data_IF_853345041204
#
_entry.id   IF_853345041204
#
_cell.length_a   1.000
_cell.length_b   1.000
_cell.length_c   1.000
_cell.angle_alpha   90.00
_cell.angle_beta   90.00
_cell.angle_gamma   90.00
#
_symmetry.space_group_name_H-M   'P 1'
#
loop_
_entity.id
_entity.type
_entity.pdbx_description
1 polymer ?
#
# COMPACT_ATOMS: atom_id res chain seq x y z
N UNK A 1 -3.43 8.29 4.53
CA UNK A 1 -3.67 7.16 4.49
C UNK A 1 -5.28 6.69 5.38
N UNK A 2 -5.97 5.60 4.33
CA UNK A 2 -7.00 5.22 5.15
C UNK A 2 -6.68 3.43 4.90
N UNK A 3 -6.70 2.93 5.60
CA UNK A 3 -6.71 1.54 5.71
C UNK A 3 -7.89 0.88 6.74
N UNK A 4 -8.62 -0.23 6.19
CA UNK A 4 -9.93 -0.73 7.41
C UNK A 4 -9.07 -1.41 8.65
N UNK A 5 -9.38 -0.80 10.15
CA UNK A 5 -9.18 -1.64 11.25
C UNK A 5 -9.63 -3.22 11.24
N UNK A 6 -10.29 -3.77 10.65
CA UNK A 6 -11.08 -4.73 10.50
C UNK A 6 -11.32 -5.25 9.37
N UNK A 7 -11.34 -6.55 9.12
CA UNK A 7 -11.78 -7.18 7.89
C UNK A 7 -12.28 -8.52 8.03
N UNK A 8 -13.39 -8.86 7.10
CA UNK A 8 -14.01 -10.26 7.34
C UNK A 8 -13.04 -10.99 6.43
N UNK A 9 -13.11 -12.42 6.60
CA UNK A 9 -12.29 -13.13 5.88
C UNK A 9 -13.16 -13.60 4.86
N UNK A 10 -12.79 -13.85 3.48
CA UNK A 10 -12.98 -13.87 2.17
C UNK A 10 -13.08 -12.41 1.20
N UNK A 11 -13.55 -11.37 2.09
CA UNK A 11 -13.49 -10.04 1.43
C UNK A 11 -12.16 -9.64 0.90
N UNK A 12 -12.82 -8.62 0.67
CA UNK A 12 -11.39 -7.78 -0.30
C UNK A 12 -11.46 -6.12 0.11
N UNK A 13 -10.52 -5.59 0.42
CA UNK A 13 -10.02 -4.53 0.83
C UNK A 13 -9.21 -3.13 0.31
N UNK A 14 -9.36 -2.10 0.31
CA UNK A 14 -8.31 -0.89 -0.24
C UNK A 14 -7.78 -0.68 0.59
N UNK A 15 -6.31 -0.35 0.58
CA UNK A 15 -5.16 0.52 1.37
C UNK A 15 -5.11 1.54 0.31
N UNK A 16 -5.54 3.12 0.75
CA UNK A 16 -5.27 4.04 0.57
C UNK A 16 -3.87 4.85 1.05
N UNK A 17 -3.51 5.07 -0.11
CA UNK A 17 -2.23 5.97 0.50
C UNK A 17 -2.00 7.36 -0.13
N UNK A 18 -3.21 8.16 -0.51
CA UNK A 18 -3.12 9.57 -0.74
C UNK A 18 -2.31 10.56 -0.01
N UNK A 19 -1.59 11.25 -0.11
CA UNK A 19 -0.81 12.05 0.57
C UNK A 19 -0.70 13.93 -0.62
N UNK A 20 -1.15 14.65 0.11
CA UNK A 20 -0.87 15.93 -0.07
C UNK A 20 0.45 16.27 -0.32
N UNK A 21 1.02 16.12 -1.00
CA UNK A 21 2.43 16.66 -1.48
C UNK A 21 2.72 18.05 -1.97
N UNK A 22 1.51 19.06 -1.83
CA UNK A 22 1.49 20.23 -1.96
C UNK A 22 2.00 20.64 -3.81
N UNK A 23 3.52 21.42 -3.22
CA UNK A 23 4.22 21.52 -4.77
C UNK A 23 4.68 20.70 -5.35
N UNK A 24 5.28 19.33 -4.45
CA UNK A 24 6.20 18.43 -4.97
C UNK A 24 5.85 17.20 -5.56
N UNK A 25 6.35 16.78 -6.72
CA UNK A 25 6.22 15.72 -7.46
C UNK A 25 6.46 14.24 -7.27
N UNK A 26 5.90 13.49 -6.62
CA UNK A 26 6.05 12.17 -5.85
C UNK A 26 6.99 11.37 -6.68
N UNK A 27 7.73 11.22 -6.14
CA UNK A 27 9.07 10.18 -6.04
C UNK A 27 8.44 8.65 -5.87
N UNK A 28 8.12 8.50 -4.95
CA UNK A 28 7.42 6.92 -4.65
C UNK A 28 6.49 6.93 -3.89
N UNK A 29 5.81 5.56 -3.88
CA UNK A 29 4.78 5.48 -3.22
C UNK A 29 4.99 3.99 -2.65
N UNK A 30 5.06 3.07 -1.47
CA UNK A 30 5.86 1.67 -1.03
C UNK A 30 4.59 1.10 -0.06
N UNK A 31 4.04 0.09 -0.09
CA UNK A 31 3.55 -0.97 1.25
C UNK A 31 3.83 -2.26 1.91
N UNK A 32 4.33 -1.94 2.75
CA UNK A 32 4.86 -2.85 3.82
C UNK A 32 3.46 -3.41 4.34
N UNK A 33 3.63 -4.51 4.81
CA UNK A 33 3.06 -5.36 6.08
C UNK A 33 4.24 -6.34 6.61
N UNK A 34 4.22 -6.13 7.89
CA UNK A 34 5.01 -6.36 8.58
C UNK A 34 6.24 -5.97 8.50
N UNK A 35 6.66 -4.95 7.99
CA UNK A 35 8.14 -4.59 7.50
C UNK A 35 8.66 -5.14 6.47
N UNK A 36 7.70 -6.15 5.16
CA UNK A 36 8.02 -6.73 4.36
C UNK A 36 7.15 -5.83 3.31
N UNK A 37 8.07 -5.56 2.22
CA UNK A 37 7.72 -4.25 0.80
C UNK A 37 6.84 -5.55 0.08
N UNK A 38 5.42 -5.25 -0.35
CA UNK A 38 5.06 -5.94 -1.09
C UNK A 38 4.46 -5.19 -2.13
N UNK A 39 4.21 -4.08 -2.44
CA UNK A 39 4.08 -3.14 -3.71
C UNK A 39 4.64 -2.03 -3.45
N UNK A 40 5.50 -1.05 -4.66
CA UNK A 40 5.87 0.07 -5.08
C UNK A 40 5.11 0.45 -6.24
N UNK A 41 4.69 1.74 -6.06
CA UNK A 41 4.65 2.74 -7.26
C UNK A 41 5.81 3.45 -7.01
N UNK A 42 6.16 3.65 -8.69
CA UNK A 42 6.98 4.63 -8.98
C UNK A 42 7.03 5.44 -10.58
N UNK A 43 6.77 6.53 -10.36
CA UNK A 43 5.94 7.22 -11.64
C UNK A 43 6.77 6.97 -13.14
N UNK A 44 8.15 7.23 -12.70
CA UNK A 44 8.96 6.96 -13.75
C UNK A 44 9.33 5.71 -14.25
N UNK A 45 9.10 4.31 -13.32
CA UNK A 45 9.19 3.22 -14.05
C UNK A 45 8.44 2.90 -14.82
N UNK A 46 8.69 1.88 -16.07
CA UNK A 46 8.04 1.13 -16.56
C UNK A 46 8.03 -0.37 -16.14
N UNK A 47 7.00 -1.23 -15.84
CA UNK A 47 5.82 -0.35 -15.77
C UNK A 47 5.70 0.43 -14.10
N UNK A 48 4.97 1.16 -14.11
CA UNK A 48 5.37 1.95 -12.66
C UNK A 48 4.52 1.36 -11.59
N UNK A 49 4.27 0.74 -11.66
CA UNK A 49 3.70 -0.15 -10.37
C UNK A 49 4.07 -1.50 -10.50
N UNK A 50 4.72 -2.24 -9.80
CA UNK A 50 5.45 -3.25 -9.14
C UNK A 50 4.81 -4.32 -7.69
N UNK A 51 4.35 -5.55 -7.91
CA UNK A 51 3.85 -5.94 -6.48
C UNK A 51 4.66 -7.35 -6.16
N UNK A 52 4.93 -7.38 -5.10
CA UNK A 52 5.78 -8.70 -4.59
C UNK A 52 4.79 -9.84 -4.06
N UNK A 53 5.21 -11.47 -3.97
CA UNK A 53 4.55 -11.95 -3.43
C UNK A 53 4.94 -12.06 -1.79
N UNK A 54 3.64 -11.74 -1.20
CA UNK A 54 3.91 -12.17 0.31
C UNK A 54 2.49 -12.48 0.88
N UNK A 55 2.90 -13.75 1.53
CA UNK A 55 1.81 -14.37 2.10
C UNK A 55 0.81 -13.81 3.34
N UNK A 56 -0.60 -14.13 2.47
CA UNK A 56 -1.60 -13.11 3.24
C UNK A 56 -2.21 -12.05 2.23
N UNK A 57 -1.11 -11.65 1.21
CA UNK A 57 -1.44 -10.51 0.62
C UNK A 57 -1.74 -10.77 -1.31
N UNK A 58 -3.01 -10.77 -1.40
CA UNK A 58 -3.21 -10.85 -2.43
C UNK A 58 -3.72 -9.84 -3.62
N UNK A 59 -2.55 -8.73 -4.24
CA UNK A 59 -2.50 -7.54 -5.22
C UNK A 59 -3.46 -7.70 -6.35
N UNK A 60 -4.94 -6.81 -6.75
CA UNK A 60 -5.31 -6.63 -8.08
C UNK A 60 -4.40 -5.76 -8.62
N UNK A 61 -3.25 -5.84 -9.58
CA UNK A 61 -2.38 -4.76 -10.23
C UNK A 61 -3.35 -4.61 -11.12
N UNK A 62 -4.69 -5.05 -11.59
CA UNK A 62 -5.87 -4.52 -12.52
C UNK A 62 -6.07 -3.31 -11.99
N UNK A 63 -7.35 -3.18 -10.85
CA UNK A 63 -7.69 -2.33 -9.73
C UNK A 63 -6.96 -1.49 -9.30
N UNK A 64 -5.14 -1.94 -9.33
CA UNK A 64 -4.44 -0.56 -8.52
C UNK A 64 -4.19 0.19 -8.86
N UNK A 65 -4.24 1.29 -8.02
CA UNK A 65 -3.72 2.86 -8.94
C UNK A 65 -2.40 3.48 -8.32
N UNK A 66 -1.38 3.70 -8.25
CA UNK A 66 -0.85 4.76 -7.80
C UNK A 66 -0.77 4.30 -6.53
N UNK A 67 -0.84 4.95 -4.98
CA UNK A 67 -0.81 4.32 -3.54
C UNK A 67 -2.35 4.11 -3.34
N UNK A 68 -3.31 3.55 -4.37
CA UNK A 68 -4.45 2.89 -4.01
C UNK A 68 -3.78 1.42 -4.50
N UNK A 69 -4.18 0.69 -3.66
CA UNK A 69 -3.69 -0.71 -3.52
C UNK A 69 -5.22 -1.54 -3.06
N UNK A 70 -5.71 -2.43 -3.79
CA UNK A 70 -6.34 -3.68 -4.03
C UNK A 70 -5.92 -4.77 -3.54
N UNK A 71 -6.46 -5.67 -1.98
CA UNK A 71 -6.06 -6.77 -1.64
C UNK A 71 -7.43 -7.59 -1.85
N UNK A 72 -7.33 -8.69 -2.77
CA UNK A 72 -8.64 -9.38 -2.64
C UNK A 72 -7.93 -10.78 -1.66
N UNK A 73 -9.01 -11.38 -1.40
CA UNK A 73 -8.54 -12.91 -1.21
C UNK A 73 -8.54 -12.95 0.52
N UNK A 74 -9.17 -11.97 1.02
CA UNK A 74 -8.31 -11.51 2.57
C UNK A 74 -8.29 -12.90 3.18
N UNK A 75 -7.37 -13.01 4.00
CA UNK A 75 -7.40 -14.48 5.14
C UNK A 75 -6.59 -14.26 6.30
N UNK A 76 -6.69 -15.24 7.33
CA UNK A 76 -6.10 -14.53 8.59
C UNK A 76 -5.01 -14.55 8.19
N UNK A 77 -3.91 -14.91 7.34
CA UNK A 77 -2.34 -14.42 7.16
C UNK A 77 -2.37 -13.00 6.47
N UNK A 78 -3.46 -12.42 6.25
CA UNK A 78 -3.52 -10.73 5.77
C UNK A 78 -3.71 -10.02 7.25
N UNK A 79 -3.88 -10.73 8.19
CA UNK A 79 -3.44 -9.71 9.78
C UNK A 79 -2.02 -8.85 9.95
N UNK A 80 -1.91 -8.07 10.16
CA UNK A 80 -0.85 -7.46 10.49
C UNK A 80 -1.01 -5.86 10.64
N UNK A 81 0.56 -5.19 10.53
CA UNK A 81 0.54 -4.32 10.83
C UNK A 81 0.76 -3.85 9.33
N UNK A 82 -0.08 -2.33 8.40
CA UNK A 82 0.38 -1.94 7.32
C UNK A 82 1.01 -0.61 7.28
N UNK A 83 2.23 -0.66 6.70
CA UNK A 83 2.92 0.60 6.69
C UNK A 83 3.02 1.21 4.90
N UNK A 84 2.23 2.19 4.91
CA UNK A 84 2.57 3.25 3.56
C UNK A 84 4.19 4.22 3.79
N UNK A 85 4.66 4.57 2.81
CA UNK A 85 5.94 5.44 2.76
C UNK A 85 5.36 5.95 1.27
N UNK A 86 5.29 7.54 1.64
CA UNK A 86 5.55 8.32 0.25
C UNK A 86 6.41 9.11 0.29
N UNK A 87 7.08 8.98 -0.93
CA UNK A 87 8.52 9.98 -0.88
C UNK A 87 8.08 10.97 -2.06
N UNK A 88 8.50 12.58 -1.60
CA UNK A 88 8.48 13.62 -2.94
C UNK A 88 9.96 13.10 -3.47
N UNK A 89 10.12 13.45 -4.62
CA UNK A 89 11.40 14.36 -5.03
C UNK A 89 11.96 15.32 -4.57
N UNK A 90 13.00 15.68 -5.62
CA UNK A 90 14.02 16.99 -5.43
C UNK A 90 13.04 18.16 -5.50
N UNK A 91 13.10 19.23 -4.75
CA UNK A 91 14.07 19.30 -3.73
C UNK A 91 13.87 18.96 -2.61
N UNK A 92 12.35 18.47 -1.83
CA UNK A 92 12.44 18.61 -0.73
C UNK A 92 12.62 17.18 0.04
N UNK A 93 12.70 16.23 -1.21
CA UNK A 93 12.80 14.55 -0.61
C UNK A 93 12.32 14.47 0.61
N UNK A 94 10.89 14.92 0.82
CA UNK A 94 9.95 14.66 1.74
C UNK A 94 9.61 13.03 1.81
N UNK A 95 9.50 12.86 3.26
CA UNK A 95 8.70 11.46 2.99
C UNK A 95 8.09 11.06 4.39
N UNK A 96 6.52 10.91 3.51
CA UNK A 96 5.76 10.80 4.62
C UNK A 96 5.27 9.13 4.90
N UNK A 97 4.95 8.97 6.13
CA UNK A 97 4.39 7.14 6.67
C UNK A 97 3.71 7.51 7.45
N UNK A 98 2.78 6.44 6.97
CA UNK A 98 1.71 5.91 8.02
C UNK A 98 1.86 4.59 8.00
N UNK A 99 1.28 4.03 9.47
CA UNK A 99 0.90 2.83 9.69
C UNK A 99 -0.23 2.70 10.51
N UNK A 100 -1.24 1.16 9.94
CA UNK A 100 -2.32 0.95 10.46
C UNK A 100 -2.13 -0.64 10.97
N UNK A 101 -2.74 -1.25 12.20
CA UNK A 101 -2.83 -2.59 12.05
C UNK A 101 -4.50 -3.01 11.56
N UNK A 102 -4.65 -4.20 11.23
CA UNK A 102 -5.24 -4.74 10.54
C UNK A 102 -5.60 -6.17 10.83
N UNK A 103 -7.23 -6.39 11.57
CA UNK A 103 -7.15 -7.69 12.07
C UNK A 103 -8.36 -8.44 11.33
N UNK A 104 -8.23 -9.46 11.30
CA UNK A 104 -9.15 -10.39 10.01
C UNK A 104 -10.42 -11.27 10.59
N UNK A 105 -11.22 -11.00 10.65
CA UNK A 105 -12.36 -11.84 11.79
C UNK A 105 -13.06 -12.62 10.40
N UNK A 106 -13.38 -14.25 11.27
CA UNK A 106 -13.95 -15.22 10.61
C UNK A 106 -15.76 -14.89 10.71
#
# INVERSE_FOLDING_TARGET
MKVPSAVIQGRSMWLNCTYDLESDELYSVKWYKNDTEFYRYIPRDRPPAQNYDLPGVVVDMVKSREGNVFVAAVNLSTEGNYRCEASAEAPSFQTVVGEREVKVFV
#
